data_IF_879084799532
#
_entry.id   IF_879084799532
#
_cell.length_a   1.000
_cell.length_b   1.000
_cell.length_c   1.000
_cell.angle_alpha   90.00
_cell.angle_beta   90.00
_cell.angle_gamma   90.00
#
_symmetry.space_group_name_H-M   'P 1'
#
loop_
_entity.id
_entity.type
_entity.pdbx_description
1 polymer ?
#
# COMPACT_ATOMS: atom_id res chain seq x y z
N UNK A 1 -16.12 -14.59 5.59
CA UNK A 1 -14.53 -14.85 5.70
C UNK A 1 -14.30 -14.84 3.78
N UNK A 2 -12.97 -13.82 3.83
CA UNK A 2 -12.93 -13.18 2.75
C UNK A 2 -11.20 -13.96 2.12
N UNK A 3 -10.93 -14.98 1.49
CA UNK A 3 -9.74 -15.45 1.77
C UNK A 3 -9.16 -14.49 0.35
N UNK A 4 -7.65 -14.25 0.73
CA UNK A 4 -6.80 -13.59 -0.43
C UNK A 4 -6.51 -15.29 -0.80
N UNK A 5 -7.07 -15.62 -2.17
CA UNK A 5 -7.04 -16.71 -2.33
C UNK A 5 -5.41 -17.14 -3.24
N UNK A 6 -5.39 -18.28 -3.55
CA UNK A 6 -4.03 -18.40 -4.18
C UNK A 6 -4.05 -18.07 -5.57
N UNK A 7 -5.53 -17.80 -6.63
CA UNK A 7 -5.85 -17.24 -7.59
C UNK A 7 -5.50 -15.50 -7.69
N UNK A 8 -5.73 -15.24 -5.97
CA UNK A 8 -5.60 -13.28 -6.15
C UNK A 8 -4.14 -12.98 -6.15
N UNK A 9 -3.47 -13.94 -5.14
CA UNK A 9 -1.84 -13.70 -4.74
C UNK A 9 -1.33 -14.31 -6.13
N UNK A 10 -1.71 -14.90 -7.39
CA UNK A 10 -0.82 -15.17 -8.94
C UNK A 10 -2.04 -13.82 -9.62
N UNK A 11 -2.73 -13.16 -9.31
CA UNK A 11 -3.31 -11.94 -10.22
C UNK A 11 -2.11 -10.97 -9.76
N UNK A 12 -2.19 -10.84 -8.20
CA UNK A 12 -0.82 -9.65 -7.78
C UNK A 12 0.22 -10.07 -8.23
N UNK A 13 1.05 -11.12 -8.51
CA UNK A 13 2.62 -11.16 -9.13
C UNK A 13 2.57 -11.30 -10.62
N UNK A 14 0.98 -11.02 -11.06
CA UNK A 14 0.86 -10.70 -12.81
C UNK A 14 1.09 -9.68 -13.01
N UNK A 15 -0.02 -8.91 -12.56
CA UNK A 15 -0.63 -7.32 -12.70
C UNK A 15 -0.11 -6.13 -11.08
N UNK A 16 0.68 -6.93 -10.52
CA UNK A 16 1.43 -6.06 -9.77
C UNK A 16 0.52 -5.39 -8.32
N UNK A 17 -0.79 -5.24 -8.93
CA UNK A 17 -1.56 -5.14 -7.90
C UNK A 17 -2.82 -6.45 -7.51
N UNK A 18 -3.64 -6.28 -6.35
CA UNK A 18 -4.96 -6.81 -6.09
C UNK A 18 -6.10 -6.05 -5.56
N UNK A 19 -6.95 -6.04 -6.13
CA UNK A 19 -8.26 -5.32 -5.71
C UNK A 19 -9.36 -6.22 -4.90
N UNK A 20 -9.29 -6.25 -3.12
CA UNK A 20 -10.43 -7.28 -2.79
C UNK A 20 -11.45 -7.13 -1.88
N UNK A 21 -12.24 -6.60 -1.44
CA UNK A 21 -13.20 -6.69 -0.43
C UNK A 21 -12.85 -7.55 0.89
N UNK A 22 -12.70 -7.10 1.65
CA UNK A 22 -12.10 -7.42 2.86
C UNK A 22 -13.83 -7.84 3.62
N UNK A 23 -14.20 -8.47 4.35
CA UNK A 23 -15.08 -8.53 5.39
C UNK A 23 -14.83 -7.52 6.77
N UNK A 24 -14.93 -6.07 6.45
CA UNK A 24 -14.90 -5.02 7.31
C UNK A 24 -16.43 -4.30 7.17
N UNK A 25 -16.49 -4.29 8.87
CA UNK A 25 -17.77 -4.10 9.15
C UNK A 25 -17.84 -2.71 9.02
N UNK A 26 -19.18 -1.50 8.99
CA UNK A 26 -19.26 -0.52 8.49
C UNK A 26 -18.91 0.37 9.93
N UNK A 27 -19.29 -0.41 10.95
CA UNK A 27 -19.39 0.24 12.33
C UNK A 27 -17.70 0.14 12.69
N UNK A 28 -17.34 -0.70 12.22
CA UNK A 28 -15.41 -0.58 12.29
C UNK A 28 -14.98 0.45 11.56
N UNK A 29 -15.11 0.58 10.29
CA UNK A 29 -14.72 1.41 9.26
C UNK A 29 -15.12 2.82 10.17
N UNK A 30 -16.32 3.27 10.39
CA UNK A 30 -16.77 4.20 10.86
C UNK A 30 -16.26 4.89 12.31
N UNK A 31 -15.68 4.18 13.39
CA UNK A 31 -14.71 4.34 14.78
C UNK A 31 -13.22 4.56 13.96
N UNK A 32 -12.86 3.61 12.94
CA UNK A 32 -11.74 3.85 12.58
C UNK A 32 -11.34 5.68 12.08
N UNK A 33 -12.75 5.91 11.26
CA UNK A 33 -12.81 7.53 10.70
C UNK A 33 -12.71 8.37 12.04
N UNK A 34 -13.19 8.22 12.98
CA UNK A 34 -13.51 9.06 14.07
C UNK A 34 -12.18 8.92 14.76
N UNK A 35 -11.85 7.64 15.03
CA UNK A 35 -10.41 8.19 15.75
C UNK A 35 -8.98 8.77 14.85
N UNK A 36 -9.85 8.64 13.17
CA UNK A 36 -8.27 9.23 12.09
C UNK A 36 -8.48 10.64 12.42
N UNK A 37 -10.13 11.54 12.59
CA UNK A 37 -9.94 12.45 12.47
C UNK A 37 -9.30 13.50 13.50
N UNK A 38 -9.23 13.03 14.58
CA UNK A 38 -8.13 13.92 15.60
C UNK A 38 -6.40 13.79 15.31
N UNK A 39 -5.97 13.07 14.12
CA UNK A 39 -4.42 13.00 13.14
C UNK A 39 -4.20 14.38 13.38
N UNK A 40 -2.91 14.60 13.27
CA UNK A 40 -1.82 15.51 13.28
C UNK A 40 -1.99 15.66 11.55
N UNK A 41 -2.68 15.70 10.87
CA UNK A 41 -2.82 15.88 9.24
C UNK A 41 -1.54 16.94 9.01
N UNK A 42 -0.76 16.84 7.55
CA UNK A 42 0.31 17.77 7.25
C UNK A 42 -0.13 17.18 5.71
N UNK A 43 0.16 18.56 5.21
CA UNK A 43 0.02 18.54 3.48
C UNK A 43 1.24 17.39 3.00
N UNK A 44 1.13 16.97 1.86
CA UNK A 44 2.48 15.92 1.33
C UNK A 44 2.71 16.66 0.19
N UNK A 45 3.52 15.99 -0.73
CA UNK A 45 4.09 16.58 -2.08
C UNK A 45 2.97 15.70 -2.90
N UNK A 46 2.87 16.67 -4.05
CA UNK A 46 2.00 16.14 -5.52
C UNK A 46 2.72 15.13 -6.39
N UNK A 47 4.30 15.21 -6.13
CA UNK A 47 4.71 14.53 -6.89
C UNK A 47 5.61 14.14 -6.40
N UNK A 48 6.32 13.37 -6.32
CA UNK A 48 7.67 12.28 -5.91
C UNK A 48 9.18 13.81 -5.84
N UNK A 49 9.72 14.06 -5.12
CA UNK A 49 10.66 14.86 -4.87
C UNK A 49 10.70 16.32 -5.28
N UNK A 50 9.39 16.73 -5.31
CA UNK A 50 8.96 17.69 -5.42
C UNK A 50 9.30 18.52 -4.43
N UNK A 51 9.84 20.14 -4.29
CA UNK A 51 9.55 21.03 -3.25
C UNK A 51 8.43 21.74 -2.65
N UNK A 52 7.32 21.49 -3.63
CA UNK A 52 6.02 21.99 -3.26
C UNK A 52 5.25 21.04 -2.92
N UNK A 53 4.69 21.46 -1.54
CA UNK A 53 3.54 20.68 -0.63
C UNK A 53 2.16 20.91 -1.94
N UNK A 54 1.50 19.97 -1.44
CA UNK A 54 0.04 19.91 -1.97
C UNK A 54 -1.04 20.17 -0.98
N UNK A 55 -0.98 21.38 -0.99
CA UNK A 55 -2.23 21.73 0.14
C UNK A 55 -3.69 20.67 -0.09
N UNK A 56 -4.14 20.47 -1.16
CA UNK A 56 -4.92 19.44 -1.17
C UNK A 56 -5.05 17.84 -0.62
N UNK A 57 -3.76 17.49 -0.57
CA UNK A 57 -3.59 16.03 0.15
C UNK A 57 -3.02 15.88 1.07
N UNK A 58 -3.56 15.49 2.39
CA UNK A 58 -2.54 15.35 3.81
C UNK A 58 -2.67 14.05 4.04
N UNK A 59 -1.61 13.87 4.93
CA UNK A 59 -1.00 12.67 5.72
C UNK A 59 -0.85 12.98 6.71
N UNK A 60 -1.16 12.02 7.89
CA UNK A 60 -1.02 11.52 9.05
C UNK A 60 -0.70 10.51 9.76
N UNK A 61 0.45 10.39 10.39
CA UNK A 61 0.92 8.84 10.98
C UNK A 61 -0.06 8.70 11.80
N UNK A 62 -0.44 7.34 12.06
CA UNK A 62 -1.64 6.83 12.49
C UNK A 62 -0.72 5.67 14.13
N UNK A 63 -0.66 5.70 15.37
CA UNK A 63 -0.35 5.16 15.99
C UNK A 63 -1.89 3.68 15.92
N UNK A 64 -1.13 2.91 16.42
CA UNK A 64 -1.50 1.54 16.15
C UNK A 64 -2.08 1.37 18.34
N UNK A 65 -2.36 2.28 18.53
CA UNK A 65 -3.03 2.16 19.62
C UNK A 65 -4.49 2.71 20.39
N UNK A 66 -5.05 2.86 18.82
CA UNK A 66 -6.69 3.00 19.21
C UNK A 66 -6.81 1.80 18.77
N UNK A 67 -8.20 1.17 19.43
CA UNK A 67 -9.23 -0.30 19.58
C UNK A 67 -9.60 -0.21 18.48
N UNK A 68 -10.23 0.70 17.08
CA UNK A 68 -10.65 0.12 16.15
C UNK A 68 -9.39 -0.01 14.95
N UNK A 69 -8.63 0.85 14.97
CA UNK A 69 -7.49 0.71 13.90
C UNK A 69 -6.83 -0.44 14.69
N UNK A 70 -6.59 -0.70 15.74
CA UNK A 70 -5.99 -2.08 16.32
C UNK A 70 -6.93 -3.34 15.50
N UNK A 71 -7.99 -3.37 15.94
CA UNK A 71 -8.43 -4.54 15.05
C UNK A 71 -8.46 -4.46 13.65
N UNK A 72 -8.93 -3.12 12.55
CA UNK A 72 -7.91 -3.53 11.54
C UNK A 72 -6.81 -3.97 11.20
N UNK A 73 -5.92 -3.39 12.14
CA UNK A 73 -4.35 -3.93 11.80
C UNK A 73 -4.35 -5.40 11.86
N UNK A 74 -5.18 -6.51 12.75
CA UNK A 74 -4.83 -7.31 12.97
C UNK A 74 -6.13 -8.33 11.85
N UNK A 75 -6.84 -7.60 11.16
CA UNK A 75 -7.66 -8.45 10.81
C UNK A 75 -6.26 -8.71 8.89
N UNK A 76 -6.23 -7.59 8.88
CA UNK A 76 -5.08 -7.31 7.78
C UNK A 76 -4.26 -7.80 7.60
N UNK A 77 -3.36 -7.68 8.63
CA UNK A 77 -2.26 -8.53 9.12
C UNK A 77 -2.17 -9.95 9.14
N UNK A 78 -3.35 -10.28 9.59
CA UNK A 78 -3.42 -12.24 9.15
C UNK A 78 -4.02 -12.27 8.11
N UNK A 79 -4.42 -11.57 7.00
CA UNK A 79 -4.86 -12.24 5.57
C UNK A 79 -4.00 -11.67 4.65
N UNK A 80 -2.86 -10.65 5.42
CA UNK A 80 -1.67 -10.93 4.63
C UNK A 80 -0.79 -11.93 5.06
N UNK A 81 -0.46 -12.96 5.87
CA UNK A 81 0.47 -13.63 6.25
C UNK A 81 -0.03 -14.65 6.23
N UNK A 82 -1.18 -15.29 6.13
CA UNK A 82 -1.98 -16.56 5.24
C UNK A 82 -1.86 -16.73 4.30
N UNK A 83 -1.88 -15.49 3.13
CA UNK A 83 -1.28 -15.17 2.09
C UNK A 83 0.00 -15.53 0.99
N UNK A 84 0.59 -15.21 2.07
CA UNK A 84 2.19 -15.04 2.62
C UNK A 84 3.17 -15.53 3.29
N UNK A 85 3.53 -16.09 4.08
CA UNK A 85 4.52 -16.66 5.25
C UNK A 85 5.46 -15.41 5.44
N UNK A 86 5.78 -15.00 4.34
CA UNK A 86 7.27 -14.09 4.22
C UNK A 86 6.35 -12.70 4.65
N UNK A 87 5.11 -12.30 4.39
CA UNK A 87 4.89 -10.94 4.49
C UNK A 87 4.53 -10.44 5.68
N UNK A 88 4.52 -9.23 6.17
CA UNK A 88 4.36 -8.86 6.95
C UNK A 88 3.71 -7.27 7.19
N UNK A 89 2.81 -7.01 7.72
CA UNK A 89 2.64 -5.64 8.18
C UNK A 89 3.52 -4.96 9.42
N UNK A 90 4.03 -4.12 9.39
CA UNK A 90 4.53 -3.32 10.63
C UNK A 90 3.47 -2.24 11.15
N UNK A 91 3.43 -2.68 12.68
CA UNK A 91 2.17 -1.43 13.07
C UNK A 91 2.10 -0.19 12.76
N UNK A 92 3.79 0.27 12.94
CA UNK A 92 3.95 1.65 12.92
C UNK A 92 4.08 2.17 11.48
N UNK A 93 3.46 1.20 10.51
CA UNK A 93 3.54 1.55 9.05
C UNK A 93 2.38 2.53 8.65
N UNK A 94 1.62 2.11 9.26
CA UNK A 94 0.40 3.16 8.55
C UNK A 94 0.03 4.64 8.81
N UNK A 95 -0.20 4.60 7.71
CA UNK A 95 -0.35 6.34 7.44
C UNK A 95 -1.83 6.62 6.74
N UNK A 96 -2.74 7.63 7.66
CA UNK A 96 -4.26 8.40 7.36
C UNK A 96 -3.71 9.29 5.80
N UNK A 97 -4.42 9.01 5.32
CA UNK A 97 -4.19 9.76 3.64
C UNK A 97 -5.57 10.44 3.70
N UNK A 98 -6.02 11.43 3.37
CA UNK A 98 -7.28 12.61 3.02
C UNK A 98 -7.00 13.45 2.28
N UNK A 99 -7.46 13.25 0.93
CA UNK A 99 -7.85 14.63 -0.16
C UNK A 99 -9.22 15.59 0.27
N UNK A 100 -8.59 16.56 -0.20
CA UNK A 100 -9.64 18.00 -0.17
C UNK A 100 -10.18 18.25 -1.81
N UNK A 101 -11.55 18.31 -1.67
CA UNK A 101 -11.98 18.89 -2.60
C UNK A 101 -11.48 19.62 -3.47
N UNK A 102 -11.07 19.81 -4.56
CA UNK A 102 -10.71 21.07 -5.63
C UNK A 102 -8.74 20.64 -5.90
N UNK A 103 -8.76 19.49 -5.28
CA UNK A 103 -7.41 18.88 -5.64
C UNK A 103 -7.38 18.51 -6.70
N UNK A 104 -6.16 18.33 -7.62
CA UNK A 104 -5.31 17.87 -8.64
C UNK A 104 -5.23 16.19 -8.67
N UNK A 105 -5.19 15.41 -9.45
CA UNK A 105 -4.64 13.87 -9.04
C UNK A 105 -2.86 13.84 -9.11
N UNK A 106 -2.98 13.13 -8.53
CA UNK A 106 -1.46 13.04 -8.25
C UNK A 106 -0.61 11.93 -9.35
N UNK A 107 0.36 12.64 -9.05
CA UNK A 107 1.32 12.16 -10.32
C UNK A 107 1.74 10.70 -10.40
N UNK A 108 1.99 9.86 -11.40
CA UNK A 108 1.99 8.71 -11.33
C UNK A 108 3.21 8.30 -10.59
N UNK A 109 3.61 7.32 -9.72
CA UNK A 109 5.12 6.96 -9.22
C UNK A 109 4.92 5.97 -8.42
N UNK A 110 6.07 5.18 -8.28
CA UNK A 110 6.23 3.84 -7.11
C UNK A 110 6.16 4.25 -5.97
N UNK A 111 5.63 3.42 -5.17
CA UNK A 111 5.66 3.60 -3.30
C UNK A 111 7.09 3.29 -3.38
N UNK A 112 7.26 2.48 -3.93
CA UNK A 112 9.44 1.99 -3.62
C UNK A 112 10.24 2.24 -4.64
N UNK A 113 10.87 2.84 -4.70
CA UNK A 113 12.13 3.17 -5.81
C UNK A 113 12.39 1.47 -6.24
N UNK A 114 12.75 1.38 -7.66
CA UNK A 114 13.52 0.47 -8.10
C UNK A 114 15.08 0.28 -7.48
N UNK A 115 15.51 0.59 -6.85
CA UNK A 115 16.47 0.27 -5.68
C UNK A 115 16.04 -0.58 -5.06
N UNK A 116 15.18 0.02 -4.12
CA UNK A 116 14.53 -0.78 -2.63
C UNK A 116 14.10 -1.83 -3.21
N UNK A 117 12.89 -2.17 -4.26
CA UNK A 117 12.47 -3.17 -5.19
C UNK A 117 13.68 -4.35 -5.03
N UNK A 118 14.69 -4.14 -5.65
CA UNK A 118 15.58 -4.86 -6.43
C UNK A 118 16.09 -5.37 -5.15
N UNK A 119 17.32 -4.38 -4.21
CA UNK A 119 17.61 -4.78 -3.34
C UNK A 119 16.70 -6.32 -1.95
N UNK A 120 15.31 -5.87 -2.13
CA UNK A 120 14.27 -6.35 -1.28
C UNK A 120 14.00 -8.27 -2.20
N UNK A 121 14.06 -8.25 -3.01
CA UNK A 121 14.01 -9.08 -3.96
C UNK A 121 15.68 -10.03 -3.81
N UNK A 122 16.93 -9.26 -4.27
CA UNK A 122 18.12 -9.86 -4.13
C UNK A 122 18.63 -10.18 -2.92
N UNK A 123 18.25 -9.32 -1.67
CA UNK A 123 18.51 -9.94 -0.59
C UNK A 123 17.30 -10.85 0.78
N UNK A 124 16.28 -10.84 0.35
CA UNK A 124 15.29 -11.42 0.91
C UNK A 124 14.40 -12.11 0.36
N UNK A 125 14.56 -12.14 -1.10
CA UNK A 125 13.69 -12.73 -2.28
C UNK A 125 12.31 -12.52 -1.74
N UNK A 126 11.61 -11.15 -1.37
CA UNK A 126 10.76 -10.78 -1.61
C UNK A 126 10.24 -9.30 -1.84
N UNK A 127 9.20 -8.97 -2.42
CA UNK A 127 8.98 -7.53 -3.19
C UNK A 127 7.75 -7.26 -1.73
N UNK A 128 8.55 -5.33 -1.61
CA UNK A 128 7.73 -4.54 -0.86
C UNK A 128 6.49 -4.11 -1.56
N UNK A 129 5.10 -3.82 -0.60
CA UNK A 129 4.12 -3.44 -1.16
C UNK A 129 3.05 -2.61 0.17
N UNK A 130 2.41 -2.03 -0.69
CA UNK A 130 1.45 -1.39 -0.21
C UNK A 130 -0.25 -1.88 0.24
N UNK A 131 -0.49 -1.58 1.51
CA UNK A 131 -1.45 -2.25 1.48
C UNK A 131 -2.54 -0.76 1.50
N UNK A 132 -3.22 -0.65 1.03
CA UNK A 132 -4.82 0.55 1.10
C UNK A 132 -5.80 -0.09 1.48
N UNK A 133 -6.33 0.57 2.68
CA UNK A 133 -7.98 0.05 2.80
C UNK A 133 -8.58 1.57 3.14
N UNK A 134 -9.83 1.68 1.62
CA UNK A 134 -10.31 2.69 1.27
C UNK A 134 -11.67 2.80 2.92
N UNK A 135 -11.27 3.98 3.53
CA UNK A 135 -12.95 4.17 4.44
C UNK A 135 -14.05 5.17 3.82
N UNK A 136 -13.68 5.88 3.01
CA UNK A 136 -14.77 6.70 2.51
C UNK A 136 -15.05 6.29 1.17
N UNK A 137 -16.36 5.82 1.37
CA UNK A 137 -17.12 6.16 -0.45
C UNK A 137 -16.30 6.64 -1.43
N UNK A 138 -16.83 6.62 -2.23
CA UNK A 138 -16.37 7.35 -3.77
C UNK A 138 -14.69 7.66 -3.55
N UNK A 139 -13.92 7.32 -2.76
CA UNK A 139 -11.99 6.72 -2.93
C UNK A 139 -12.30 6.29 -4.03
N UNK A 140 -11.00 7.01 -5.18
CA UNK A 140 -10.34 6.78 -6.21
C UNK A 140 -9.21 6.56 -6.11
N UNK A 141 -8.66 5.24 -6.53
CA UNK A 141 -7.42 5.03 -6.79
C UNK A 141 -6.91 4.65 -8.34
N UNK A 142 -5.65 5.03 -8.72
CA UNK A 142 -5.51 5.22 -10.03
C UNK A 142 -4.51 4.03 -10.41
N UNK A 143 -4.45 2.90 -10.47
CA UNK A 143 -3.55 1.79 -10.23
C UNK A 143 -2.95 1.33 -11.90
N UNK A 144 -1.87 0.95 -12.53
CA UNK A 144 -1.38 0.83 -13.80
C UNK A 144 -0.68 -0.59 -13.41
N UNK A 145 -1.05 -1.45 -14.00
CA UNK A 145 -0.98 -2.91 -13.89
C UNK A 145 0.52 -2.62 -14.82
N UNK A 146 0.89 -4.60 -14.32
CA UNK A 146 2.51 -4.73 -14.92
C UNK A 146 3.50 -3.49 -15.07
N UNK A 147 3.56 -3.05 -14.05
CA UNK A 147 4.64 -1.57 -13.93
C UNK A 147 5.85 -1.84 -13.55
N UNK A 148 6.19 -3.60 -13.14
CA UNK A 148 7.42 -3.86 -12.63
C UNK A 148 8.32 -3.26 -13.59
N UNK A 149 9.41 -2.17 -13.27
CA UNK A 149 10.73 -2.07 -13.88
C UNK A 149 11.77 -3.00 -13.04
N UNK A 150 11.53 -4.09 -13.37
CA UNK A 150 12.50 -5.30 -12.97
C UNK A 150 13.77 -5.01 -14.22
N UNK A 151 14.57 -4.21 -14.22
CA UNK A 151 15.97 -4.67 -14.97
C UNK A 151 16.12 -5.92 -14.79
N UNK A 152 16.01 -6.77 -15.91
CA UNK A 152 16.71 -8.50 -15.86
C UNK A 152 17.95 -7.74 -16.36
N UNK A 153 19.32 -7.55 -15.77
CA UNK A 153 20.77 -7.83 -16.50
C UNK A 153 20.86 -8.86 -17.09
N UNK A 154 20.52 -9.28 -18.06
CA UNK A 154 21.13 -10.35 -19.18
C UNK A 154 22.91 -10.33 -19.02
N UNK A 155 23.37 -10.59 -17.84
CA UNK A 155 24.63 -10.58 -18.03
C UNK A 155 25.13 -12.08 -17.32
N UNK A 156 25.41 -12.54 -17.96
CA UNK A 156 26.15 -13.46 -19.45
C UNK A 156 25.89 -14.94 -19.83
N UNK A 157 25.31 -15.50 -20.26
CA UNK A 157 26.01 -16.91 -21.11
C UNK A 157 26.66 -16.36 -22.01
N UNK A 158 27.97 -16.29 -21.24
CA UNK A 158 28.91 -16.31 -22.69
C UNK A 158 29.70 -17.88 -22.36
N UNK A 159 29.16 -18.47 -23.59
CA UNK A 159 29.61 -20.34 -24.07
C UNK A 159 30.78 -19.99 -23.47
N UNK A 160 31.59 -21.11 -23.16
CA UNK A 160 32.56 -21.30 -22.80
C UNK A 160 32.80 -22.42 -24.55
N UNK A 161 33.70 -21.58 -25.18
CA UNK A 161 33.99 -22.79 -26.19
C UNK A 161 35.35 -22.62 -26.71
#
# INVERSE_FOLDING_TARGET
MVELTKKKIAMFWNEVYVATRIAISSDLCNEVLEETQHLDFKPIFRKVNSEKLDRFRLQASIPVSGAAIGEIHEVIASTVGEANPNWAIKESSWKALKSLPGGKDQSVYHDYSTFETARALLKHKLVLGSVIVVLMDNSRLHVYPRCLEVTRTRESDKRLS
#
